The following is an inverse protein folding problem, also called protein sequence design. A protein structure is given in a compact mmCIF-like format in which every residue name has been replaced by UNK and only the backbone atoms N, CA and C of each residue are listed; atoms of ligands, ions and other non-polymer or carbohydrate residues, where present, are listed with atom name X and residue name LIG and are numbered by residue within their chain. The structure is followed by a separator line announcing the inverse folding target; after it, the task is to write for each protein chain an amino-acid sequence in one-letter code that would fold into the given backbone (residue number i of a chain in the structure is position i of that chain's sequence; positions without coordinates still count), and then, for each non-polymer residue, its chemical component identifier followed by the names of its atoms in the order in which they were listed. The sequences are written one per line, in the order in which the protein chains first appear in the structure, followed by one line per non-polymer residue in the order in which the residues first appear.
data_IF_997735399086
#
_entry.id   IF_997735399086
#
_cell.length_a   1.000
_cell.length_b   1.000
_cell.length_c   1.000
_cell.angle_alpha   90.00
_cell.angle_beta   90.00
_cell.angle_gamma   90.00
#
_symmetry.space_group_name_H-M   'P 1'
#
loop_
_entity.id
_entity.type
_entity.pdbx_description
1 polymer ?
#
# COMPACT_ATOMS: atom_id res chain seq x y z
N UNK A 1 5.72 -13.19 -10.46
CA UNK A 1 7.07 -13.47 -10.23
C UNK A 1 7.91 -12.03 -9.40
N UNK A 2 8.22 -12.08 -8.53
CA UNK A 2 9.08 -11.22 -7.94
C UNK A 2 9.96 -10.73 -8.72
N UNK A 3 10.51 -9.89 -8.97
CA UNK A 3 11.98 -9.46 -9.56
C UNK A 3 12.97 -9.93 -8.51
N UNK A 4 13.56 -11.29 -9.34
CA UNK A 4 15.05 -11.75 -8.62
C UNK A 4 15.59 -10.51 -8.09
N UNK A 5 15.90 -10.53 -6.79
CA UNK A 5 17.00 -9.57 -6.09
C UNK A 5 16.31 -8.29 -5.34
N UNK A 6 14.98 -8.91 -5.11
CA UNK A 6 14.29 -7.41 -4.42
C UNK A 6 14.46 -7.70 -3.01
N UNK A 7 14.92 -6.71 -2.11
CA UNK A 7 14.81 -7.03 -0.92
C UNK A 7 14.09 -6.21 -0.06
N UNK A 8 12.85 -6.75 1.16
CA UNK A 8 12.22 -6.17 1.82
C UNK A 8 12.91 -6.04 3.17
N UNK A 9 13.51 -4.89 3.79
CA UNK A 9 13.88 -4.53 4.99
C UNK A 9 13.29 -4.22 6.42
N UNK A 10 12.39 -4.73 7.08
CA UNK A 10 11.45 -4.93 7.88
C UNK A 10 12.33 -4.41 9.31
N UNK A 11 11.09 -3.23 9.61
CA UNK A 11 11.67 -3.20 11.43
C UNK A 11 11.09 -3.76 12.62
N UNK A 12 11.95 -4.13 13.55
CA UNK A 12 11.47 -5.74 14.46
C UNK A 12 10.12 -4.99 15.05
N UNK A 13 9.33 -3.60 14.97
CA UNK A 13 8.62 -3.76 15.60
C UNK A 13 7.34 -3.57 14.39
N UNK A 14 7.51 -4.08 13.23
CA UNK A 14 6.82 -4.66 11.90
C UNK A 14 6.33 -5.86 12.47
N UNK A 15 7.30 -6.75 12.77
CA UNK A 15 7.55 -8.09 12.69
C UNK A 15 7.06 -8.69 13.99
N UNK A 16 6.68 -7.64 14.83
CA UNK A 16 5.78 -8.56 16.55
C UNK A 16 4.69 -8.27 15.99
N UNK A 17 3.97 -7.88 15.32
CA UNK A 17 2.41 -7.98 14.92
C UNK A 17 2.15 -8.42 13.66
N UNK A 18 1.83 -9.67 13.69
CA UNK A 18 1.10 -10.23 12.12
C UNK A 18 0.51 -9.08 11.06
N UNK A 19 -0.48 -8.43 11.65
CA UNK A 19 -1.28 -7.91 11.17
C UNK A 19 -0.43 -6.69 10.34
N UNK A 20 0.20 -6.00 11.09
CA UNK A 20 1.51 -4.94 10.95
C UNK A 20 2.14 -5.43 10.16
N UNK A 21 2.35 -6.32 10.18
CA UNK A 21 3.91 -7.37 9.31
C UNK A 21 3.25 -7.48 7.89
N UNK A 22 1.77 -8.21 7.94
CA UNK A 22 0.90 -8.40 6.87
C UNK A 22 1.07 -7.10 5.80
N UNK A 23 0.15 -6.03 6.27
CA UNK A 23 0.31 -4.77 5.83
C UNK A 23 1.57 -4.36 4.90
N UNK A 24 2.59 -4.15 6.03
CA UNK A 24 3.93 -3.57 5.74
C UNK A 24 4.58 -4.51 4.66
N UNK A 25 4.70 -5.64 4.47
CA UNK A 25 5.40 -6.62 2.95
C UNK A 25 4.36 -5.89 2.10
N UNK A 26 2.76 -6.24 2.01
CA UNK A 26 1.93 -5.92 1.10
C UNK A 26 2.40 -4.38 0.28
N UNK A 27 2.80 -3.47 1.30
CA UNK A 27 3.02 -1.81 0.95
C UNK A 27 4.45 -2.13 0.59
N UNK A 28 5.84 -2.54 1.03
CA UNK A 28 6.78 -2.81 0.38
C UNK A 28 6.64 -3.50 -1.49
N UNK A 29 6.07 -4.49 -1.46
CA UNK A 29 5.69 -5.27 -2.35
C UNK A 29 4.91 -4.31 -3.48
N UNK A 30 4.12 -3.76 -2.74
CA UNK A 30 3.49 -2.60 -3.84
C UNK A 30 5.15 -1.33 -4.62
N UNK A 31 5.83 -1.40 -4.02
CA UNK A 31 7.27 -0.47 -4.29
C UNK A 31 7.91 -1.35 -5.39
N UNK A 32 7.97 -2.82 -5.32
CA UNK A 32 8.45 -3.72 -6.31
C UNK A 32 7.99 -3.66 -7.75
N UNK A 33 6.94 -3.96 -7.12
CA UNK A 33 5.77 -3.47 -8.31
C UNK A 33 5.97 -2.83 -9.48
N UNK A 34 6.03 -1.25 -9.08
CA UNK A 34 6.43 -0.03 -8.91
C UNK A 34 7.75 0.11 -10.37
N UNK A 35 8.38 -0.67 -9.39
CA UNK A 35 10.30 -0.50 -10.19
C UNK A 35 10.12 -1.60 -11.03
N UNK A 36 9.40 -2.63 -10.63
CA UNK A 36 9.07 -3.91 -11.78
C UNK A 36 8.10 -2.95 -13.60
N UNK A 37 7.64 -2.77 -12.95
CA UNK A 37 6.55 -1.65 -14.19
C UNK A 37 7.03 -0.57 -15.19
N UNK A 38 7.81 0.67 -14.29
CA UNK A 38 8.54 1.41 -14.86
C UNK A 38 10.00 1.11 -15.68
N UNK A 39 10.63 0.33 -15.04
CA UNK A 39 11.55 0.11 -15.07
C UNK A 39 12.32 0.53 -13.95
N UNK A 40 13.49 -0.72 -13.42
CA UNK A 40 13.78 -0.20 -11.48
C UNK A 40 14.82 1.08 -12.29
N UNK A 41 15.79 1.53 -12.51
CA UNK A 41 16.28 2.24 -12.38
C UNK A 41 15.49 3.87 -12.63
N UNK A 42 14.53 3.80 -13.83
CA UNK A 42 13.62 5.02 -14.40
C UNK A 42 13.37 5.19 -12.86
N UNK A 43 12.45 4.18 -12.08
CA UNK A 43 11.18 4.69 -11.56
C UNK A 43 12.22 4.86 -10.32
N UNK A 44 13.56 4.57 -9.90
CA UNK A 44 14.01 4.67 -8.89
C UNK A 44 14.34 6.23 -8.47
N UNK A 45 15.21 6.84 -10.14
CA UNK A 45 15.29 8.30 -10.45
C UNK A 45 14.48 8.87 -10.34
N UNK A 46 13.43 8.68 -11.40
CA UNK A 46 12.18 9.70 -10.96
C UNK A 46 11.46 10.09 -9.40
N UNK A 47 11.12 9.05 -8.44
CA UNK A 47 11.24 8.89 -7.00
C UNK A 47 11.97 9.65 -6.57
N UNK A 48 13.23 9.75 -6.47
CA UNK A 48 14.06 10.50 -5.85
C UNK A 48 13.97 11.86 -6.53
N UNK A 49 13.89 12.36 -7.76
CA UNK A 49 13.85 13.63 -8.18
C UNK A 49 12.58 14.04 -8.80
N UNK A 50 11.66 13.79 -8.19
CA UNK A 50 10.17 14.07 -8.60
C UNK A 50 9.66 13.74 -6.71
N UNK A 51 9.01 14.83 -6.80
CA UNK A 51 8.37 14.56 -4.95
C UNK A 51 7.03 14.21 -5.17
N UNK A 52 6.42 14.81 -6.39
CA UNK A 52 5.13 14.77 -6.68
C UNK A 52 4.67 12.85 -6.99
N UNK A 53 6.20 12.76 -7.85
CA UNK A 53 5.63 10.98 -8.14
C UNK A 53 5.99 10.20 -6.69
N UNK A 54 6.92 10.57 -5.59
CA UNK A 54 7.34 9.85 -5.24
C UNK A 54 5.68 9.97 -3.61
N UNK A 55 5.17 11.09 -4.08
CA UNK A 55 3.46 10.98 -3.27
C UNK A 55 2.55 10.18 -3.62
N UNK A 56 2.64 9.95 -4.82
CA UNK A 56 1.40 9.15 -5.27
C UNK A 56 2.43 7.57 -5.27
N UNK A 57 3.74 7.19 -5.43
CA UNK A 57 3.92 5.92 -5.71
C UNK A 57 3.52 5.40 -3.76
N UNK A 58 3.79 6.12 -2.92
CA UNK A 58 3.71 6.11 -1.57
C UNK A 58 2.34 5.89 -0.99
N UNK A 59 1.39 6.81 -1.67
CA UNK A 59 0.06 6.90 -2.00
C UNK A 59 -0.51 5.28 -2.04
N UNK A 60 -0.30 4.84 -3.24
CA UNK A 60 -0.38 3.62 -3.99
C UNK A 60 0.02 2.25 -3.16
N UNK A 61 1.26 2.38 -1.95
CA UNK A 61 1.59 1.60 -1.61
C UNK A 61 0.80 1.93 -0.09
N UNK A 62 0.27 2.59 0.91
CA UNK A 62 -0.17 2.76 1.66
C UNK A 62 -1.44 2.62 0.92
N UNK A 63 -2.25 2.36 0.43
CA UNK A 63 -3.64 2.03 -0.26
C UNK A 63 -3.32 0.30 -0.35
N UNK A 64 -2.75 -0.21 -0.56
CA UNK A 64 -2.11 -1.77 -0.27
C UNK A 64 -2.18 -2.28 0.55
N UNK A 65 -1.01 -1.49 1.79
CA UNK A 65 -0.69 -1.83 3.13
C UNK A 65 -2.68 -2.00 4.02
N UNK A 66 -3.66 -0.62 3.67
CA UNK A 66 -4.25 -0.67 4.43
C UNK A 66 -5.57 -1.49 3.85
N UNK A 67 -5.76 -1.69 2.38
CA UNK A 67 -6.48 -2.54 2.16
C UNK A 67 -6.37 -3.94 2.81
N UNK A 68 -4.98 -5.03 3.02
CA UNK A 68 -4.07 -5.55 3.88
C UNK A 68 -4.63 -5.70 4.88
N UNK A 69 -4.88 -4.85 6.14
CA UNK A 69 -5.38 -5.01 7.09
C UNK A 69 -7.03 -4.66 7.39
N UNK A 70 -7.77 -3.93 6.29
CA UNK A 70 -8.89 -3.71 6.03
C UNK A 70 -9.35 -5.30 6.12
N UNK A 71 -8.66 -6.08 5.00
CA UNK A 71 -8.98 -7.45 4.70
C UNK A 71 -8.88 -8.23 6.25
N UNK A 72 -8.22 -7.90 6.75
CA UNK A 72 -7.56 -8.81 8.31
C UNK A 72 -8.62 -8.64 9.46
N UNK A 73 -9.04 -7.48 9.54
CA UNK A 73 -9.22 -6.48 10.71
C UNK A 73 -11.23 -6.41 10.78
N UNK A 74 -11.30 -6.37 9.38
CA UNK A 74 -12.73 -5.89 9.04
C UNK A 74 -12.71 -4.08 9.37
N UNK A 75 -11.85 -3.39 9.57
CA UNK A 75 -12.06 -2.04 10.19
C UNK A 75 -11.16 -0.90 8.69
N UNK A 76 -12.11 -0.28 8.51
CA UNK A 76 -11.57 0.55 7.48
C UNK A 76 -11.24 1.49 7.74
N UNK A 77 -9.71 1.88 7.79
CA UNK A 77 -8.92 2.57 8.07
C UNK A 77 -9.65 3.94 7.61
N UNK A 78 -9.20 5.78 8.43
CA UNK A 78 -9.68 7.46 7.84
C UNK A 78 -8.94 7.85 7.10
N UNK A 79 -9.20 8.55 6.52
CA UNK A 79 -8.42 9.35 5.69
C UNK A 79 -7.86 10.35 5.84
N UNK A 80 -7.89 10.31 7.56
CA UNK A 80 -6.71 11.42 8.15
C UNK A 80 -5.68 10.48 8.75
N UNK A 81 -5.88 9.15 9.07
CA UNK A 81 -4.63 8.23 9.45
C UNK A 81 -3.48 7.89 8.11
N UNK A 82 -4.18 7.70 6.92
CA UNK A 82 -3.76 7.81 6.06
C UNK A 82 -2.48 8.62 5.25
N UNK A 83 -3.55 9.84 5.41
CA UNK A 83 -2.71 11.09 5.36
C UNK A 83 -1.72 11.38 6.10
N UNK A 84 -2.03 11.52 7.59
CA UNK A 84 -1.02 11.37 8.60
C UNK A 84 0.41 10.40 8.48
N UNK A 85 0.20 9.55 7.76
CA UNK A 85 1.46 8.51 7.23
C UNK A 85 2.50 9.08 6.09
N UNK A 86 1.81 9.84 5.49
CA UNK A 86 2.07 10.37 4.22
C UNK A 86 3.07 11.44 4.59
N UNK A 87 2.50 12.81 5.86
CA UNK A 87 3.64 13.43 6.37
C UNK A 87 4.08 13.61 7.34
N UNK A 88 5.13 12.14 7.54
CA UNK A 88 5.89 12.00 8.12
C UNK A 88 7.27 12.45 7.86
N UNK A 89 8.37 12.80 8.41
CA UNK A 89 9.06 12.99 8.40
C UNK A 89 10.46 12.74 7.03
N UNK A 90 9.83 10.98 7.36
CA UNK A 90 10.88 10.06 6.22
C UNK A 90 10.72 10.32 4.61
N UNK A 91 9.19 10.98 4.26
CA UNK A 91 9.68 11.43 2.80
C UNK A 91 9.63 12.68 2.25
N UNK A 92 9.84 13.42 3.12
CA UNK A 92 10.09 14.81 2.91
C UNK A 92 9.88 15.61 1.77
N UNK A 93 8.11 15.51 1.97
CA UNK A 93 7.07 15.85 1.24
C UNK A 93 6.83 17.16 1.03
N UNK A 94 6.65 17.91 0.68
CA UNK A 94 6.14 19.52 1.47
C UNK A 94 4.29 19.45 1.40
N UNK A 95 3.82 20.25 1.65
CA UNK A 95 2.28 20.34 2.48
C UNK A 95 1.37 19.72 0.92
N UNK A 96 1.72 20.66 -0.17
CA UNK A 96 0.76 20.36 -1.66
C UNK A 96 0.99 18.70 -2.47
N UNK A 97 2.42 18.30 -1.92
CA UNK A 97 2.39 16.87 -2.29
C UNK A 97 2.02 16.19 -1.24
N UNK A 98 1.89 16.08 -0.14
CA UNK A 98 0.90 15.13 1.06
C UNK A 98 -0.65 15.73 0.63
N UNK A 99 -0.71 17.08 -0.02
CA UNK A 99 -2.38 17.00 -0.29
C UNK A 99 -2.66 15.87 -1.88
N UNK A 100 -1.50 16.42 -2.53
CA UNK A 100 -1.86 15.33 -3.71
C UNK A 100 -1.91 14.08 -3.46
N UNK A 101 -0.75 13.01 -2.46
CA UNK A 101 -0.64 11.87 -2.45
C UNK A 101 -2.07 11.65 -1.62
N UNK A 102 -2.51 12.11 -1.26
CA UNK A 102 -3.68 12.32 0.25
C UNK A 102 -5.48 12.13 -0.81
N UNK A 103 -5.44 12.89 -1.65
CA UNK A 103 -6.16 12.74 -2.75
C UNK A 103 -6.51 11.48 -3.46
N UNK A 104 -4.89 10.68 -3.42
CA UNK A 104 -4.62 9.65 -4.27
C UNK A 104 -5.23 8.45 -3.46
N UNK A 105 -4.78 8.72 -2.09
CA UNK A 105 -5.16 7.67 -1.01
C UNK A 105 -6.74 7.70 -0.91
N UNK A 106 -7.24 9.05 -0.73
CA UNK A 106 -8.68 9.01 -0.01
C UNK A 106 -9.33 8.80 -1.31
N UNK A 107 -9.15 8.41 -2.95
CA UNK A 107 -9.52 7.75 -3.83
C UNK A 107 -9.65 6.28 -3.57
N UNK A 108 -8.74 5.62 -3.36
CA UNK A 108 -8.24 4.51 -2.78
C UNK A 108 -9.41 3.81 -1.72
N UNK A 109 -9.35 4.47 -0.81
CA UNK A 109 -10.62 4.18 0.24
C UNK A 109 -11.67 4.32 0.02
N UNK A 110 -11.70 5.39 -0.77
CA UNK A 110 -13.78 5.10 -1.10
C UNK A 110 -14.00 3.97 -2.06
N UNK A 111 -12.87 3.27 -2.41
CA UNK A 111 -13.33 2.34 -3.52
C UNK A 111 -13.45 1.09 -2.18
N UNK A 112 -12.83 1.22 -0.87
CA UNK A 112 -12.56 0.33 -0.13
C UNK A 112 -13.75 -0.13 0.28
N UNK A 113 -14.30 1.18 0.57
CA UNK A 113 -15.76 1.78 1.34
C UNK A 113 -16.82 0.93 0.78
N UNK A 114 -16.66 0.81 -0.32
CA UNK A 114 -17.73 0.00 -1.31
C UNK A 114 -17.72 -1.38 -1.63
N UNK A 115 -16.77 -2.63 -1.14
CA UNK A 115 -16.40 -3.46 -0.80
C UNK A 115 -15.46 -3.95 -2.04
N UNK A 116 -14.57 -2.63 -2.60
CA UNK A 116 -13.98 -2.72 -3.59
C UNK A 116 -12.50 -2.92 -3.50
N UNK A 117 -11.54 -3.99 -4.16
CA UNK A 117 -10.55 -3.63 -3.93
C UNK A 117 -9.35 -2.58 -4.28
N UNK A 118 -9.01 -2.07 -4.34
CA UNK A 118 -7.94 -0.71 -4.94
C UNK A 118 -7.68 -1.21 -6.48
N UNK A 119 -7.76 -0.27 -7.40
CA UNK A 119 -7.48 -0.96 -8.76
C UNK A 119 -5.75 -0.88 -8.69
N UNK A 120 -4.89 -2.07 -7.60
CA UNK A 120 -3.42 -2.08 -7.99
C UNK A 120 -3.18 -3.14 -8.07
N UNK A 121 -2.47 -4.13 -8.35
CA UNK A 121 -1.95 -5.11 -8.80
C UNK A 121 -1.77 -6.02 -7.42
N UNK A 122 -0.97 -5.77 -6.90
CA UNK A 122 -0.66 -6.43 -5.46
C UNK A 122 -2.29 -6.32 -4.49
N UNK A 123 -2.45 -5.60 -4.47
CA UNK A 123 -3.91 -5.75 -3.76
C UNK A 123 -4.90 -6.63 -4.25
N UNK A 124 -5.17 -6.86 -5.78
CA UNK A 124 -5.81 -7.73 -6.16
C UNK A 124 -5.31 -9.14 -6.38
N UNK A 125 -4.03 -9.21 -5.96
CA UNK A 125 -3.72 -10.20 -6.23
C UNK A 125 -3.81 -10.77 -5.10
N UNK A 126 -3.78 -9.98 -3.68
CA UNK A 126 -3.41 -10.90 -2.60
C UNK A 126 -4.66 -10.75 -2.11
N UNK A 127 -5.57 -9.98 -2.63
CA UNK A 127 -7.28 -10.82 -2.69
C UNK A 127 -7.47 -12.04 -2.91
N UNK A 128 -7.09 -12.33 -4.53
CA UNK A 128 -7.30 -13.59 -4.63
C UNK A 128 -6.60 -14.74 -4.33
N UNK A 129 -5.13 -14.48 -3.53
CA UNK A 129 -4.77 -15.69 -3.00
C UNK A 129 -5.30 -15.51 -1.83
N UNK A 130 -5.97 -14.88 -0.79
CA UNK A 130 -6.68 -15.42 0.23
C UNK A 130 -7.80 -15.51 -0.07
N UNK A 131 -8.76 -15.12 -0.93
CA UNK A 131 -9.94 -16.36 -1.39
C UNK A 131 -9.51 -17.83 -1.62
N UNK A 132 -8.89 -18.01 -2.75
CA UNK A 132 -8.22 -19.35 -2.49
C UNK A 132 -7.96 -20.13 -1.41
N UNK A 133 -7.09 -19.73 -0.90
CA UNK A 133 -5.74 -19.98 0.03
C UNK A 133 -6.48 -19.95 2.04
N UNK A 134 -7.09 -19.00 2.10
CA UNK A 134 -6.64 -18.03 3.48
C UNK A 134 -8.47 -17.49 3.65
N UNK A 135 -9.70 -18.65 3.11
CA UNK A 135 -10.98 -17.34 2.91
C UNK A 135 -11.22 -17.09 4.76
N UNK A 136 -11.04 -18.20 5.82
CA UNK A 136 -10.85 -17.44 7.07
C UNK A 136 -10.40 -16.46 7.40
N UNK A 137 -9.39 -15.90 6.87
CA UNK A 137 -8.64 -14.81 6.96
C UNK A 137 -9.71 -13.48 6.82
N UNK A 138 -10.38 -13.52 5.82
CA UNK A 138 -11.09 -12.26 5.24
C UNK A 138 -12.00 -12.03 6.35
N UNK A 139 -11.53 -10.66 6.93
CA UNK A 139 -12.78 -10.22 8.13
C UNK A 139 -14.00 -9.23 7.40
N UNK A 140 -13.97 -9.11 5.95
CA UNK A 140 -14.55 -8.13 5.03
C UNK A 140 -15.77 -9.19 4.16
N UNK A 141 -16.80 -9.41 4.77
CA UNK A 141 -18.05 -10.30 4.23
C UNK A 141 -18.35 -9.72 2.76
N UNK A 142 -18.32 -8.72 2.06
CA UNK A 142 -18.52 -7.90 1.09
C UNK A 142 -17.41 -8.66 -0.10
N UNK A 143 -16.21 -9.21 0.62
CA UNK A 143 -15.16 -9.64 0.00
C UNK A 143 -14.53 -10.68 -0.10
N UNK A 144 -15.46 -11.46 0.77
CA UNK A 144 -15.01 -13.03 0.61
C UNK A 144 -15.42 -14.22 -0.35
#
# INVERSE_FOLDING_TARGET
PTPAGTVVILSPSAVADPERYAATVAHEMQHAQQLSAGGAVRTAIDYVASPELRARAEADAYAVGLFVHYLLTGILPTADDAVASLSSDTYHLAPDEVALGGGVLASHLATMAQGIAPPLTVAVEVLAWLRTEHPELIAVEALR
#
